data_IF_460824546984
#
_entry.id   IF_460824546984
#
_cell.length_a   1.000
_cell.length_b   1.000
_cell.length_c   1.000
_cell.angle_alpha   90.00
_cell.angle_beta   90.00
_cell.angle_gamma   90.00
#
_symmetry.space_group_name_H-M   'P 1'
#
loop_
_entity.id
_entity.type
_entity.pdbx_description
1 polymer ?
#
# COMPACT_ATOMS: atom_id res chain seq x y z
N UNK A 1 -30.64 -42.68 4.31
CA UNK A 1 -29.91 -41.51 5.66
C UNK A 1 -30.33 -40.44 5.03
N UNK A 2 -31.45 -40.20 5.13
CA UNK A 2 -31.98 -38.92 5.13
C UNK A 2 -31.96 -37.82 5.94
N UNK A 3 -31.05 -36.79 6.13
CA UNK A 3 -30.79 -35.95 7.46
C UNK A 3 -32.18 -34.69 7.09
N UNK A 4 -33.13 -34.88 8.03
CA UNK A 4 -33.75 -34.03 8.36
C UNK A 4 -33.34 -32.93 9.19
N UNK A 5 -33.06 -31.53 8.92
CA UNK A 5 -33.06 -30.14 9.54
C UNK A 5 -34.24 -29.66 10.25
N UNK A 6 -34.68 -29.88 11.39
CA UNK A 6 -35.51 -29.08 12.15
C UNK A 6 -34.76 -27.79 12.57
N UNK A 7 -35.11 -27.02 12.17
CA UNK A 7 -35.43 -25.42 12.62
C UNK A 7 -36.01 -25.12 13.52
N UNK A 8 -35.92 -25.04 14.72
CA UNK A 8 -36.07 -24.05 15.95
C UNK A 8 -36.00 -22.86 15.33
N UNK A 9 -37.79 -22.07 15.30
CA UNK A 9 -37.42 -20.69 15.36
C UNK A 9 -37.51 -20.15 16.95
N UNK A 10 -36.66 -19.74 17.11
CA UNK A 10 -36.59 -18.44 18.30
C UNK A 10 -37.33 -17.58 18.00
N UNK A 11 -38.20 -16.80 18.90
CA UNK A 11 -39.13 -15.81 18.24
C UNK A 11 -38.25 -14.79 19.58
N UNK A 12 -38.16 -13.70 18.67
CA UNK A 12 -37.04 -12.43 19.76
C UNK A 12 -38.27 -11.85 19.95
N UNK A 13 -38.79 -11.03 20.68
CA UNK A 13 -39.34 -10.34 21.28
C UNK A 13 -39.05 -8.85 21.10
N UNK A 14 -39.08 -7.73 20.47
CA UNK A 14 -38.95 -6.65 20.25
C UNK A 14 -38.67 -5.85 21.97
N UNK A 15 -37.85 -5.13 22.10
CA UNK A 15 -37.66 -3.98 22.90
C UNK A 15 -37.93 -2.85 22.45
N UNK A 16 -38.27 -1.83 23.11
CA UNK A 16 -38.38 -0.59 22.56
C UNK A 16 -37.42 0.19 22.61
N UNK A 17 -36.26 0.55 22.26
CA UNK A 17 -35.22 1.94 22.02
C UNK A 17 -35.88 2.47 22.33
N UNK A 18 -35.95 3.60 23.18
CA UNK A 18 -35.94 5.14 23.62
C UNK A 18 -34.87 5.81 23.15
N UNK A 19 -35.03 6.92 22.62
CA UNK A 19 -34.13 7.56 21.82
C UNK A 19 -33.46 8.70 22.86
N UNK A 20 -32.15 8.41 23.67
CA UNK A 20 -31.27 9.60 23.85
C UNK A 20 -31.29 10.65 23.50
N UNK A 21 -31.58 12.02 24.23
CA UNK A 21 -31.18 13.07 24.32
C UNK A 21 -29.73 13.77 23.95
N UNK A 22 -29.70 14.13 22.93
CA UNK A 22 -28.58 15.43 22.64
C UNK A 22 -28.04 16.16 23.54
N UNK A 23 -26.83 15.78 24.05
CA UNK A 23 -25.93 16.42 25.01
C UNK A 23 -24.69 16.62 24.30
N UNK A 24 -24.46 18.06 24.44
CA UNK A 24 -22.78 18.40 23.93
C UNK A 24 -21.69 17.29 24.36
N UNK A 25 -20.59 16.43 23.05
CA UNK A 25 -19.75 15.66 23.50
C UNK A 25 -18.56 16.47 23.62
N UNK A 26 -17.64 16.36 24.85
CA UNK A 26 -16.55 16.79 25.08
C UNK A 26 -15.46 15.94 24.03
N UNK A 27 -14.30 16.27 23.97
CA UNK A 27 -13.33 15.94 22.92
C UNK A 27 -13.08 14.86 23.68
N UNK A 28 -13.34 13.56 23.09
CA UNK A 28 -12.54 12.29 23.31
C UNK A 28 -11.74 11.79 22.63
N UNK A 29 -10.31 12.37 22.29
CA UNK A 29 -9.28 12.36 21.43
C UNK A 29 -7.99 13.05 22.77
N UNK A 30 -7.94 13.14 23.57
CA UNK A 30 -6.44 13.04 24.24
C UNK A 30 -5.88 11.42 24.91
N UNK A 31 -5.22 10.69 24.28
CA UNK A 31 -4.42 9.87 25.05
C UNK A 31 -3.50 10.66 26.24
N UNK A 32 -4.14 10.70 27.09
CA UNK A 32 -2.93 10.94 28.01
C UNK A 32 -2.22 10.63 28.65
N UNK A 33 -0.86 9.76 27.38
CA UNK A 33 0.00 9.08 28.07
C UNK A 33 1.15 9.96 28.36
N UNK A 34 1.13 10.16 29.64
CA UNK A 34 1.44 10.81 31.14
C UNK A 34 3.11 11.10 30.57
N UNK A 35 3.38 12.44 30.57
CA UNK A 35 4.54 12.87 30.19
C UNK A 35 5.36 12.02 30.76
N UNK A 36 5.33 11.84 32.32
CA UNK A 36 6.37 11.03 32.86
C UNK A 36 6.60 9.39 32.82
N UNK A 37 5.83 8.77 31.98
CA UNK A 37 5.27 7.54 31.14
C UNK A 37 6.46 7.74 29.52
N UNK A 38 6.15 9.23 28.98
CA UNK A 38 7.46 8.59 28.04
C UNK A 38 8.60 8.86 28.45
N UNK A 39 8.94 9.67 29.73
CA UNK A 39 10.29 9.88 30.41
C UNK A 39 10.59 8.72 30.32
N UNK A 40 10.14 7.75 31.50
CA UNK A 40 10.08 6.59 31.92
C UNK A 40 10.76 5.27 30.45
N UNK A 41 10.15 5.73 29.73
CA UNK A 41 10.20 4.93 28.30
C UNK A 41 11.55 5.05 27.76
N UNK A 42 11.96 5.97 27.75
CA UNK A 42 12.86 6.92 27.25
C UNK A 42 14.41 6.26 28.11
N UNK A 43 14.18 6.90 29.26
CA UNK A 43 15.17 6.24 30.32
C UNK A 43 15.84 4.74 30.08
N UNK A 44 14.77 4.18 30.11
CA UNK A 44 14.80 2.01 30.12
C UNK A 44 15.44 1.97 28.69
N UNK A 45 15.23 2.69 27.48
CA UNK A 45 15.50 1.88 26.45
C UNK A 45 17.22 2.50 26.45
N UNK A 46 17.75 3.85 26.85
CA UNK A 46 18.55 4.38 27.47
C UNK A 46 19.91 3.32 27.84
N UNK A 47 19.10 2.94 28.99
CA UNK A 47 20.22 2.04 29.74
C UNK A 47 20.17 0.44 28.86
N UNK A 48 19.13 -0.06 28.16
CA UNK A 48 19.29 -0.80 27.37
C UNK A 48 20.39 -0.56 25.82
N UNK A 49 20.56 0.41 25.57
CA UNK A 49 21.66 0.47 24.57
C UNK A 49 23.03 0.84 25.10
N UNK A 50 22.84 1.21 26.34
CA UNK A 50 24.29 0.85 27.31
C UNK A 50 24.76 -0.53 27.59
N UNK A 51 23.56 -1.06 27.83
CA UNK A 51 24.25 -2.77 28.37
C UNK A 51 24.25 -3.38 27.27
N UNK A 52 23.57 -3.43 26.03
CA UNK A 52 24.15 -3.77 24.73
C UNK A 52 25.22 -3.18 23.83
N UNK A 53 25.88 -2.20 24.00
CA UNK A 53 27.31 -2.00 24.31
C UNK A 53 28.01 -2.25 24.64
N UNK A 54 27.96 -2.33 25.99
CA UNK A 54 28.51 -3.21 26.82
C UNK A 54 28.96 -4.56 26.86
N UNK A 55 27.66 -5.19 26.33
CA UNK A 55 28.07 -6.87 25.76
C UNK A 55 28.54 -6.80 24.16
N UNK A 56 28.62 -5.97 23.56
CA UNK A 56 29.26 -5.96 21.86
C UNK A 56 30.66 -5.90 22.58
N UNK A 57 31.57 -5.41 23.54
CA UNK A 57 32.46 -5.86 23.83
C UNK A 57 33.53 -4.40 23.32
N UNK A 58 33.72 -3.51 23.61
CA UNK A 58 34.77 -2.23 23.42
C UNK A 58 34.33 -0.84 24.00
N UNK A 59 33.36 -0.32 24.75
CA UNK A 59 33.35 1.11 25.01
C UNK A 59 33.49 1.15 27.09
N UNK A 60 34.84 1.45 26.75
CA UNK A 60 35.03 2.27 28.10
C UNK A 60 34.07 3.74 28.57
N UNK A 61 33.52 3.82 29.59
CA UNK A 61 33.00 4.99 30.25
C UNK A 61 33.04 6.48 30.12
N UNK A 62 34.78 6.04 29.98
CA UNK A 62 35.83 7.28 29.60
C UNK A 62 35.84 8.07 28.41
N UNK A 63 35.39 7.66 27.38
CA UNK A 63 35.62 7.65 26.22
C UNK A 63 34.14 8.99 25.51
N UNK A 64 32.93 8.90 26.06
CA UNK A 64 31.71 9.93 26.24
C UNK A 64 31.84 10.96 26.40
N UNK A 65 32.50 10.90 27.66
CA UNK A 65 32.70 12.48 28.22
C UNK A 65 33.22 13.52 27.75
N UNK A 66 34.52 12.97 27.23
CA UNK A 66 35.04 13.77 26.51
C UNK A 66 35.09 14.27 25.42
N UNK A 67 33.99 13.39 24.53
CA UNK A 67 33.60 13.56 23.21
C UNK A 67 32.67 14.54 23.18
N UNK A 68 32.07 14.94 24.15
CA UNK A 68 30.94 15.63 24.33
C UNK A 68 31.19 17.23 24.39
N UNK A 69 32.42 17.23 25.70
CA UNK A 69 32.99 18.10 26.29
C UNK A 69 34.00 19.17 25.20
N UNK A 70 34.90 17.96 24.28
CA UNK A 70 35.45 18.76 23.54
C UNK A 70 34.84 19.81 22.32
N UNK A 71 33.27 19.63 22.13
CA UNK A 71 32.89 20.66 21.22
C UNK A 71 31.95 21.92 21.59
N UNK A 72 32.63 22.38 22.69
CA UNK A 72 31.94 23.13 23.20
C UNK A 72 32.57 24.43 23.69
N UNK A 73 33.67 24.59 23.55
CA UNK A 73 34.84 25.15 23.74
C UNK A 73 35.52 26.22 22.67
N UNK A 74 35.34 26.77 21.64
CA UNK A 74 35.74 27.53 20.99
C UNK A 74 34.99 28.04 19.48
N UNK A 75 34.05 29.23 20.33
CA UNK A 75 33.90 30.50 19.86
C UNK A 75 33.30 31.16 20.26
N UNK A 76 33.74 32.15 20.88
CA UNK A 76 33.43 33.73 21.63
C UNK A 76 33.46 34.87 20.78
N UNK A 77 31.92 34.92 19.93
CA UNK A 77 31.90 35.93 18.73
C UNK A 77 31.27 35.93 17.36
N UNK A 78 30.07 35.51 17.42
CA UNK A 78 29.48 35.69 16.38
C UNK A 78 27.56 35.29 17.08
N UNK A 79 26.94 36.60 15.85
CA UNK A 79 25.42 36.17 16.61
C UNK A 79 24.77 35.11 16.05
N UNK A 80 23.85 35.05 16.52
CA UNK A 80 23.10 33.44 16.28
C UNK A 80 22.43 33.95 15.10
N UNK A 81 22.11 32.78 14.29
CA UNK A 81 21.03 32.18 13.59
C UNK A 81 20.93 30.58 13.51
N UNK A 82 19.74 30.47 13.11
CA UNK A 82 19.21 29.14 13.83
C UNK A 82 19.60 28.11 13.21
N UNK A 83 19.77 27.08 13.79
CA UNK A 83 20.32 25.97 13.32
C UNK A 83 19.24 25.20 12.97
N UNK A 84 19.07 25.18 11.85
CA UNK A 84 18.30 24.28 11.14
C UNK A 84 19.21 23.81 9.82
N UNK A 85 20.04 22.18 9.33
CA UNK A 85 20.69 21.77 8.09
C UNK A 85 22.87 22.06 8.79
N UNK A 86 22.72 20.94 9.84
CA UNK A 86 24.05 20.14 9.49
C UNK A 86 24.09 18.98 9.65
N UNK A 87 23.85 18.18 9.04
CA UNK A 87 23.97 16.46 9.49
C UNK A 87 23.86 15.71 8.58
N UNK A 88 24.86 15.61 7.87
CA UNK A 88 24.98 14.32 6.33
C UNK A 88 26.30 14.15 5.91
N UNK A 89 27.39 13.99 5.92
CA UNK A 89 29.37 13.35 5.61
C UNK A 89 29.62 12.94 6.64
N UNK A 90 29.34 12.03 6.52
CA UNK A 90 29.88 10.31 6.43
C UNK A 90 30.60 9.37 5.81
N UNK A 91 31.56 9.75 5.52
CA UNK A 91 32.37 8.95 4.24
C UNK A 91 32.40 7.38 4.64
N UNK A 92 31.44 6.95 3.48
CA UNK A 92 31.68 5.26 3.77
C UNK A 92 33.23 4.94 2.64
N UNK A 93 33.79 4.85 3.11
CA UNK A 93 34.94 4.02 2.41
C UNK A 93 35.16 2.15 2.86
N UNK A 94 34.53 1.52 2.65
CA UNK A 94 34.48 -0.05 2.49
C UNK A 94 35.39 -0.46 1.86
N UNK A 95 36.35 -1.02 2.08
CA UNK A 95 37.17 -2.36 1.27
C UNK A 95 36.79 -3.41 1.93
N UNK A 96 36.29 -4.00 0.31
CA UNK A 96 35.44 -5.50 0.53
C UNK A 96 36.99 -6.69 0.33
N UNK A 97 37.32 -6.82 1.57
CA UNK A 97 38.19 -7.95 1.37
C UNK A 97 37.50 -9.34 1.20
N UNK A 98 37.57 -9.94 -0.60
CA UNK A 98 37.80 -11.15 -0.15
C UNK A 98 37.91 -12.42 0.44
N UNK A 99 37.29 -12.80 1.38
CA UNK A 99 37.65 -14.09 2.10
C UNK A 99 36.29 -15.23 1.56
N UNK A 100 36.88 -16.25 0.97
CA UNK A 100 36.54 -17.46 0.09
C UNK A 100 36.54 -18.27 1.67
N UNK A 101 35.27 -18.72 2.49
CA UNK A 101 35.31 -19.96 3.33
C UNK A 101 34.24 -20.99 2.38
N UNK A 102 35.29 -21.69 2.13
CA UNK A 102 34.94 -23.50 1.23
C UNK A 102 34.01 -24.26 2.52
N UNK A 103 32.25 -23.42 2.35
CA UNK A 103 31.70 -24.56 3.12
C UNK A 103 31.64 -25.91 2.18
N UNK A 104 32.36 -27.02 2.99
CA UNK A 104 32.24 -28.67 2.96
C UNK A 104 30.34 -29.33 3.43
N UNK A 105 29.93 -29.56 2.73
CA UNK A 105 28.76 -30.35 2.84
C UNK A 105 29.31 -31.87 3.12
N UNK A 106 29.10 -32.23 4.10
CA UNK A 106 29.20 -33.92 4.64
C UNK A 106 27.93 -34.33 3.47
N UNK A 107 29.04 -35.72 2.71
CA UNK A 107 28.19 -36.38 2.11
C UNK A 107 27.64 -38.03 3.00
N UNK A 108 26.57 -37.85 3.36
CA UNK A 108 25.64 -39.11 4.09
C UNK A 108 25.96 -40.18 3.08
N UNK A 109 26.18 -41.29 3.28
CA UNK A 109 27.03 -42.47 3.06
C UNK A 109 25.23 -43.25 2.55
N UNK A 110 24.92 -43.45 1.60
CA UNK A 110 23.13 -44.29 1.72
C UNK A 110 24.00 -45.95 1.91
N UNK A 111 23.41 -46.60 2.02
CA UNK A 111 23.40 -47.98 2.26
C UNK A 111 23.09 -49.10 0.75
N UNK A 112 23.96 -49.54 0.23
CA UNK A 112 24.12 -50.95 -0.45
C UNK A 112 22.89 -52.02 -0.19
N UNK A 113 21.59 -51.40 -1.19
CA UNK A 113 21.04 -52.78 -1.78
C UNK A 113 21.76 -53.38 -2.74
N UNK A 114 21.51 -54.91 -2.74
CA UNK A 114 21.86 -55.72 -3.93
C UNK A 114 20.58 -55.90 -4.87
N UNK A 115 20.99 -55.91 -6.00
CA UNK A 115 20.21 -56.65 -7.35
C UNK A 115 18.93 -56.68 -7.81
N UNK A 116 18.89 -56.22 -8.85
CA UNK A 116 17.61 -56.39 -10.18
C UNK A 116 18.47 -55.84 -11.41
N UNK A 117 18.57 -56.81 -11.93
CA UNK A 117 19.06 -56.07 -13.42
C UNK A 117 18.42 -55.64 -14.72
N UNK A 118 17.94 -54.12 -15.17
CA UNK A 118 17.52 -53.48 -15.67
C UNK A 118 18.30 -53.35 -17.13
N UNK A 119 18.50 -53.85 -18.62
CA UNK A 119 19.52 -53.67 -19.26
C UNK A 119 19.16 -51.70 -19.41
N UNK A 120 20.19 -51.58 -19.35
CA UNK A 120 20.52 -49.27 -19.83
C UNK A 120 21.13 -49.75 -21.06
N UNK A 121 20.52 -49.14 -22.11
CA UNK A 121 21.13 -49.07 -23.39
C UNK A 121 22.73 -48.09 -23.78
N UNK A 122 23.36 -47.86 -24.77
CA UNK A 122 24.55 -47.46 -24.08
C UNK A 122 24.54 -45.86 -24.64
N UNK A 123 25.15 -44.89 -23.72
CA UNK A 123 25.32 -43.46 -23.84
C UNK A 123 25.99 -43.12 -25.07
N UNK A 124 25.15 -42.39 -25.40
CA UNK A 124 25.29 -41.55 -27.20
C UNK A 124 27.18 -40.65 -26.58
N UNK A 125 27.67 -40.53 -27.41
CA UNK A 125 28.58 -39.70 -27.27
C UNK A 125 28.35 -38.50 -27.79
N UNK A 126 28.66 -36.87 -27.15
CA UNK A 126 28.95 -35.66 -27.76
C UNK A 126 28.08 -35.08 -27.40
N UNK A 127 28.17 -34.30 -26.20
CA UNK A 127 27.78 -33.26 -25.69
C UNK A 127 28.89 -32.07 -25.01
N UNK A 128 29.89 -31.71 -25.52
CA UNK A 128 30.58 -31.07 -25.19
C UNK A 128 30.91 -29.44 -25.92
N UNK A 129 29.72 -30.02 -27.13
CA UNK A 129 30.12 -28.28 -27.85
C UNK A 129 28.96 -27.63 -28.27
N UNK A 130 27.95 -27.24 -27.05
CA UNK A 130 27.45 -26.06 -26.85
C UNK A 130 27.36 -25.15 -25.65
N UNK A 131 28.26 -24.80 -24.83
CA UNK A 131 28.46 -23.87 -23.89
C UNK A 131 29.56 -22.82 -24.41
N UNK A 132 29.79 -22.67 -25.32
CA UNK A 132 30.76 -21.62 -25.93
C UNK A 132 30.33 -20.46 -26.78
N UNK A 133 28.87 -20.50 -26.90
CA UNK A 133 28.09 -19.19 -27.52
C UNK A 133 26.91 -18.57 -27.40
N UNK A 134 27.55 -18.56 -25.88
CA UNK A 134 26.12 -16.86 -24.89
C UNK A 134 26.86 -16.13 -24.26
N UNK A 135 27.76 -15.71 -24.80
CA UNK A 135 28.37 -14.42 -23.39
C UNK A 135 28.97 -14.07 -24.76
N UNK A 136 28.34 -12.96 -25.62
CA UNK A 136 28.63 -11.99 -26.37
C UNK A 136 27.28 -11.56 -27.24
N UNK A 137 26.17 -11.36 -26.60
CA UNK A 137 24.58 -10.59 -26.92
C UNK A 137 24.80 -9.54 -25.75
N UNK A 138 25.01 -9.14 -25.29
CA UNK A 138 24.23 -7.41 -24.12
C UNK A 138 25.16 -6.52 -23.69
N UNK A 139 25.85 -5.95 -24.96
CA UNK A 139 25.91 -4.88 -24.92
C UNK A 139 25.35 -4.20 -25.73
N UNK A 140 24.94 -2.71 -25.69
CA UNK A 140 24.21 -2.03 -26.91
C UNK A 140 22.73 -2.13 -26.52
N UNK A 141 21.86 -1.67 -25.06
CA UNK A 141 20.73 -1.06 -25.17
C UNK A 141 20.51 0.53 -24.84
N UNK A 142 21.61 1.51 -24.71
CA UNK A 142 21.84 2.58 -24.48
C UNK A 142 21.74 3.42 -25.71
N UNK A 143 20.94 3.72 -26.53
CA UNK A 143 20.85 4.17 -27.65
C UNK A 143 19.01 4.31 -28.13
N UNK A 144 18.26 5.00 -26.88
CA UNK A 144 17.23 6.15 -27.20
C UNK A 144 17.63 7.24 -27.76
N UNK A 145 18.46 7.31 -28.69
CA UNK A 145 18.46 8.79 -29.20
C UNK A 145 17.52 9.70 -29.48
N UNK A 146 16.80 10.33 -29.05
CA UNK A 146 15.69 10.91 -29.71
C UNK A 146 16.24 11.67 -30.41
N UNK A 147 15.62 11.64 -32.19
CA UNK A 147 16.12 12.59 -33.18
C UNK A 147 15.52 13.90 -32.88
N UNK A 148 16.43 14.69 -32.79
CA UNK A 148 16.13 16.05 -32.31
C UNK A 148 15.85 16.92 -34.03
N UNK A 149 14.09 16.17 -34.26
CA UNK A 149 14.23 17.12 -35.79
C UNK A 149 13.56 18.27 -35.64
N UNK A 150 15.04 19.29 -36.48
CA UNK A 150 15.06 20.69 -36.48
C UNK A 150 14.13 20.93 -37.63
N UNK A 151 12.59 20.89 -37.31
CA UNK A 151 11.50 21.22 -38.07
C UNK A 151 11.79 22.86 -38.68
N UNK A 152 12.68 23.40 -39.26
CA UNK A 152 12.29 24.46 -39.76
C UNK A 152 11.10 24.96 -40.65
N UNK A 153 10.82 25.79 -39.86
CA UNK A 153 9.50 27.16 -41.26
C UNK A 153 9.40 26.23 -42.43
N UNK A 154 8.00 26.30 -42.57
CA UNK A 154 7.46 26.30 -43.52
C UNK A 154 6.02 27.29 -43.76
N UNK A 155 6.09 28.84 -43.96
CA UNK A 155 5.11 29.47 -43.36
C UNK A 155 4.41 28.62 -44.18
N UNK A 156 2.81 28.56 -44.11
CA UNK A 156 1.11 28.42 -44.18
C UNK A 156 1.08 29.83 -44.98
N UNK A 157 0.30 29.54 -46.48
CA UNK A 157 -0.39 30.54 -46.60
C UNK A 157 -1.56 31.49 -45.70
N UNK A 158 -1.47 32.51 -46.31
CA UNK A 158 -2.65 33.07 -45.05
C UNK A 158 -3.90 33.71 -46.56
N UNK A 159 -4.98 32.95 -46.45
CA UNK A 159 -5.99 33.13 -47.15
C UNK A 159 -7.06 32.59 -47.11
N UNK A 160 -8.16 33.77 -46.75
CA UNK A 160 -9.83 33.12 -46.40
C UNK A 160 -10.18 33.13 -45.48
N UNK A 161 -10.86 33.88 -44.87
CA UNK A 161 -11.97 33.86 -44.81
C UNK A 161 -13.69 33.01 -44.76
N UNK A 162 -13.51 32.47 -43.91
CA UNK A 162 -15.05 31.39 -43.69
C UNK A 162 -15.83 32.04 -42.79
N UNK A 163 -16.44 33.37 -42.28
CA UNK A 163 -17.14 33.89 -41.41
C UNK A 163 -18.18 32.55 -40.53
N UNK A 164 -17.36 32.28 -39.39
CA UNK A 164 -18.37 31.43 -38.52
C UNK A 164 -18.68 32.48 -37.91
N UNK A 165 -20.04 32.58 -37.94
CA UNK A 165 -21.44 32.92 -37.23
C UNK A 165 -21.15 32.60 -35.70
N UNK A 166 -20.33 33.32 -34.80
CA UNK A 166 -21.05 32.65 -33.80
C UNK A 166 -22.06 33.34 -32.93
N UNK A 167 -22.69 33.17 -32.37
CA UNK A 167 -24.16 33.74 -32.16
C UNK A 167 -23.53 34.56 -30.75
N UNK A 168 -24.24 35.56 -30.36
CA UNK A 168 -23.79 36.47 -29.67
C UNK A 168 -24.23 35.55 -27.93
N UNK A 169 -23.81 35.38 -26.73
CA UNK A 169 -23.83 35.06 -25.61
C UNK A 169 -25.33 35.25 -25.28
N UNK A 170 -26.43 34.40 -25.12
CA UNK A 170 -27.70 34.86 -24.48
C UNK A 170 -27.60 36.05 -23.37
N UNK A 171 -28.57 36.69 -23.93
CA UNK A 171 -28.68 37.29 -22.63
C UNK A 171 -29.33 37.10 -21.66
N UNK A 172 -28.70 37.73 -20.50
CA UNK A 172 -29.51 37.71 -19.20
C UNK A 172 -31.15 37.07 -18.81
N UNK A 173 -31.62 36.23 -18.59
CA UNK A 173 -32.24 35.48 -17.55
C UNK A 173 -33.01 36.13 -16.14
N UNK A 174 -32.21 37.09 -15.75
CA UNK A 174 -32.25 37.51 -14.63
C UNK A 174 -33.49 38.37 -14.82
N UNK A 175 -34.87 37.81 -14.10
CA UNK A 175 -36.40 38.17 -14.52
C UNK A 175 -37.89 37.58 -14.18
N UNK A 176 -37.41 36.17 -14.09
CA UNK A 176 -38.67 35.40 -13.81
C UNK A 176 -39.41 35.48 -12.07
N UNK A 177 -39.68 36.18 -11.71
CA UNK A 177 -40.17 36.25 -10.39
C UNK A 177 -41.02 35.43 -10.09
N UNK A 178 -40.64 34.23 -9.87
CA UNK A 178 -41.49 32.80 -9.08
C UNK A 178 -42.63 33.55 -8.23
N UNK A 179 -43.97 33.54 -8.45
CA UNK A 179 -45.07 33.97 -7.84
C UNK A 179 -44.86 32.79 -6.40
N UNK A 180 -44.49 33.70 -5.81
CA UNK A 180 -44.32 32.94 -3.86
C UNK A 180 -45.79 32.83 -2.91
N UNK A 181 -47.06 32.58 -4.34
CA UNK A 181 -48.24 32.31 -3.21
C UNK A 181 -49.03 31.17 -3.50
N UNK A 182 -48.58 30.16 -4.25
CA UNK A 182 -49.04 28.97 -4.11
C UNK A 182 -48.93 27.59 -2.93
N UNK A 183 -48.77 27.74 -1.78
CA UNK A 183 -48.81 27.09 -0.58
C UNK A 183 -49.97 26.39 -0.70
N UNK A 184 -49.99 25.15 -2.10
CA UNK A 184 -50.91 24.44 -2.28
C UNK A 184 -50.76 23.47 -1.62
N UNK A 185 -51.30 22.87 -0.40
CA UNK A 185 -51.47 22.02 0.67
C UNK A 185 -51.30 20.78 0.06
N UNK A 186 -50.19 19.74 0.69
CA UNK A 186 -49.87 18.30 -0.58
C UNK A 186 -51.59 17.62 -0.32
N UNK A 187 -52.03 17.02 -1.42
CA UNK A 187 -53.12 16.37 -1.56
C UNK A 187 -52.98 15.02 -0.38
N UNK A 188 -54.21 15.27 0.74
CA UNK A 188 -54.20 14.67 1.35
C UNK A 188 -55.01 13.31 0.72
N UNK A 189 -54.03 12.42 1.02
CA UNK A 189 -54.21 10.79 0.45
C UNK A 189 -52.89 10.06 -0.09
N UNK A 190 -52.09 10.76 0.00
CA UNK A 190 -50.50 10.24 -0.35
C UNK A 190 -50.70 9.69 0.59
N UNK A 191 -50.71 8.07 0.63
CA UNK A 191 -50.27 7.31 1.43
C UNK A 191 -48.71 7.02 1.71
N UNK A 192 -47.98 7.72 2.32
CA UNK A 192 -46.98 7.20 2.65
C UNK A 192 -46.72 5.77 3.10
N UNK A 193 -46.79 4.69 2.12
CA UNK A 193 -46.16 3.37 2.61
C UNK A 193 -44.88 3.65 2.92
N UNK A 194 -44.64 2.50 4.16
CA UNK A 194 -43.57 2.77 5.26
C UNK A 194 -42.46 1.86 4.01
N UNK A 195 -41.50 2.61 3.80
CA UNK A 195 -40.52 1.95 2.94
C UNK A 195 -39.89 1.12 3.40
N UNK A 196 -40.10 -0.43 3.62
CA UNK A 196 -39.83 -1.26 3.58
C UNK A 196 -38.20 -0.92 3.74
N UNK A 197 -37.14 -1.17 5.70
CA UNK A 197 -36.00 -1.04 5.27
C UNK A 197 -35.36 -1.72 4.18
N UNK A 198 -34.48 -1.03 2.93
CA UNK A 198 -33.93 -1.18 1.94
C UNK A 198 -33.00 -2.66 2.50
N UNK A 199 -33.26 -3.71 2.15
CA UNK A 199 -32.33 -4.81 2.68
C UNK A 199 -31.08 -4.12 1.89
N UNK A 200 -29.93 -3.51 2.66
CA UNK A 200 -28.91 -3.00 1.67
C UNK A 200 -28.06 -4.37 1.18
N UNK A 201 -28.46 -4.45 0.18
CA UNK A 201 -28.33 -4.75 -1.61
C UNK A 201 -26.33 -4.55 -1.32
N UNK A 202 -25.40 -5.49 -0.33
CA UNK A 202 -24.17 -5.85 -0.75
C UNK A 202 -23.56 -6.12 -1.64
N UNK A 203 -23.37 -5.43 -2.55
CA UNK A 203 -22.41 -6.38 -3.55
C UNK A 203 -20.96 -6.70 -3.41
N UNK A 204 -20.39 -7.85 -3.79
CA UNK A 204 -19.07 -8.18 -3.19
C UNK A 204 -18.18 -7.63 -3.45
N UNK A 205 -17.60 -6.32 -3.62
CA UNK A 205 -16.87 -5.01 -3.83
C UNK A 205 -16.96 -3.99 -2.57
N UNK A 206 -18.25 -4.47 -1.55
CA UNK A 206 -18.41 -3.77 -0.66
C UNK A 206 -17.85 -4.47 0.37
N UNK A 207 -17.82 -5.63 0.72
CA UNK A 207 -16.94 -6.66 1.18
C UNK A 207 -15.82 -5.69 1.88
N UNK A 208 -15.95 -5.91 3.59
CA UNK A 208 -15.12 -5.18 4.57
C UNK A 208 -14.86 -3.45 4.49
N UNK A 209 -15.70 -2.73 3.87
CA UNK A 209 -15.89 -1.78 3.90
C UNK A 209 -15.89 -1.12 5.29
N UNK A 210 -14.75 0.12 5.80
CA UNK A 210 -14.14 1.21 4.77
C UNK A 210 -12.67 0.46 4.44
N UNK A 211 -12.14 -0.20 5.37
CA UNK A 211 -10.44 -0.41 5.18
C UNK A 211 -10.28 -1.43 4.24
N UNK A 212 -11.00 -2.09 4.13
CA UNK A 212 -10.41 -3.83 3.14
C UNK A 212 -10.80 -3.97 2.25
N UNK A 213 -12.29 -2.97 2.15
CA UNK A 213 -13.15 -2.64 0.66
C UNK A 213 -12.43 -3.00 -0.92
N UNK A 214 -13.27 -3.11 -1.66
CA UNK A 214 -12.05 -2.83 -3.01
C UNK A 214 -12.26 -1.41 -3.34
N UNK A 215 -12.11 -0.82 -5.24
CA UNK A 215 -11.90 0.82 -4.82
C UNK A 215 -13.01 1.10 -5.16
N UNK A 216 -13.80 1.85 -4.55
CA UNK A 216 -15.02 3.13 -4.90
C UNK A 216 -15.62 2.51 -6.77
N UNK A 217 -16.82 2.35 -6.78
CA UNK A 217 -17.36 2.11 -7.88
C UNK A 217 -18.00 3.40 -8.78
N UNK A 218 -16.77 4.28 -9.65
CA UNK A 218 -17.00 5.56 -10.37
C UNK A 218 -18.64 5.65 -10.97
N UNK A 219 -19.02 4.85 -11.43
CA UNK A 219 -20.29 3.99 -12.50
C UNK A 219 -21.37 4.16 -11.17
N UNK A 220 -21.12 3.41 -9.68
CA UNK A 220 -22.04 3.85 -8.97
C UNK A 220 -22.25 5.06 -8.62
N UNK A 221 -21.28 6.13 -8.47
CA UNK A 221 -21.08 7.29 -7.68
C UNK A 221 -21.92 8.20 -8.50
N UNK A 222 -21.92 7.81 -10.26
CA UNK A 222 -22.78 8.76 -11.24
C UNK A 222 -24.01 8.23 -11.28
N UNK A 223 -24.45 7.17 -10.49
CA UNK A 223 -26.20 6.72 -10.98
C UNK A 223 -26.01 5.68 -11.95
N UNK A 224 -25.09 5.07 -12.43
CA UNK A 224 -25.16 4.83 -14.23
C UNK A 224 -24.27 3.30 -13.64
N UNK A 225 -24.27 2.72 -12.46
CA UNK A 225 -23.80 1.09 -12.62
C UNK A 225 -24.53 0.39 -12.88
N UNK A 226 -24.64 -0.46 -13.93
CA UNK A 226 -25.62 -1.46 -14.37
C UNK A 226 -25.58 -3.04 -13.60
N UNK A 227 -24.01 -3.31 -13.01
CA UNK A 227 -23.79 -4.35 -12.51
C UNK A 227 -24.38 -5.13 -11.27
N UNK A 228 -25.11 -3.76 -10.60
CA UNK A 228 -25.91 -3.56 -8.97
C UNK A 228 -25.41 -4.60 -8.35
N UNK A 229 -25.63 -6.03 -7.91
CA UNK A 229 -24.93 -7.26 -7.00
C UNK A 229 -23.74 -7.33 -7.46
N UNK A 230 -23.77 -7.74 -8.59
CA UNK A 230 -22.63 -8.71 -9.16
C UNK A 230 -21.07 -7.60 -9.36
N UNK A 231 -21.29 -6.26 -8.70
CA UNK A 231 -20.34 -5.59 -9.18
C UNK A 231 -18.98 -5.58 -8.47
N UNK A 232 -18.10 -5.81 -8.88
CA UNK A 232 -16.68 -5.77 -7.93
C UNK A 232 -15.90 -4.95 -7.18
N UNK A 233 -16.81 -3.65 -7.47
CA UNK A 233 -16.50 -2.35 -7.05
C UNK A 233 -17.50 -2.01 -5.58
N UNK A 234 -16.74 -1.49 -4.99
CA UNK A 234 -17.23 -0.47 -3.86
C UNK A 234 -18.44 0.09 -3.84
N UNK A 235 -19.69 -0.02 -3.46
CA UNK A 235 -21.10 0.76 -3.70
C UNK A 235 -21.04 1.76 -2.14
N UNK A 236 -19.88 0.97 -1.51
CA UNK A 236 -20.86 1.90 0.09
C UNK A 236 -20.15 3.51 -0.26
N UNK A 237 -20.62 4.57 0.56
CA UNK A 237 -20.17 6.05 0.34
C UNK A 237 -18.58 5.80 1.16
N UNK A 238 -17.55 6.12 0.49
CA UNK A 238 -16.56 6.54 0.71
C UNK A 238 -16.14 7.74 1.44
N UNK A 239 -15.90 8.27 2.85
CA UNK A 239 -15.36 9.52 3.05
C UNK A 239 -14.16 10.19 2.90
N UNK A 240 -13.44 9.56 1.78
CA UNK A 240 -12.35 9.93 0.89
C UNK A 240 -11.87 9.84 -0.32
N UNK A 241 -11.18 10.77 -0.97
CA UNK A 241 -11.60 10.97 -2.37
C UNK A 241 -10.17 10.14 -2.95
N UNK A 242 -10.86 8.88 -3.79
CA UNK A 242 -9.35 8.04 -4.11
C UNK A 242 -8.64 8.86 -4.13
N UNK A 243 -7.61 8.43 -4.00
CA UNK A 243 -5.97 8.48 -3.97
C UNK A 243 -5.29 8.29 -5.76
N UNK A 244 -5.47 9.34 -6.83
CA UNK A 244 -4.96 9.13 -7.90
C UNK A 244 -3.45 9.57 -7.19
N UNK A 245 -2.61 8.56 -7.84
CA UNK A 245 -0.86 8.60 -7.82
C UNK A 245 -0.55 9.83 -8.35
N UNK A 246 0.40 10.72 -8.78
CA UNK A 246 0.96 11.46 -9.70
C UNK A 246 1.65 10.84 -10.99
N UNK A 247 2.50 11.68 -11.63
CA UNK A 247 3.23 10.98 -12.80
C UNK A 247 4.39 10.49 -12.26
N UNK A 248 4.88 10.97 -11.26
CA UNK A 248 5.99 10.82 -10.47
C UNK A 248 6.37 9.82 -9.45
N UNK A 249 4.91 9.64 -8.75
CA UNK A 249 4.21 8.26 -8.29
C UNK A 249 4.66 6.65 -8.90
N UNK A 250 3.67 7.10 -10.03
CA UNK A 250 3.47 6.09 -11.23
C UNK A 250 4.80 5.60 -11.74
N UNK A 251 5.69 6.58 -11.45
CA UNK A 251 6.84 6.11 -12.22
C UNK A 251 7.93 5.64 -11.46
N UNK A 252 7.88 5.80 -10.02
CA UNK A 252 8.87 4.93 -8.85
C UNK A 252 7.87 4.03 -8.72
N UNK A 253 6.54 3.56 -8.61
CA UNK A 253 6.11 2.42 -8.88
C UNK A 253 6.55 1.73 -9.64
N UNK A 254 6.54 1.72 -11.04
CA UNK A 254 7.13 1.60 -12.24
C UNK A 254 8.40 0.59 -12.62
N UNK A 255 9.37 1.68 -11.63
CA UNK A 255 10.45 1.78 -11.54
C UNK A 255 10.67 0.19 -10.63
N UNK A 256 10.46 0.35 -9.34
CA UNK A 256 10.71 -0.40 -8.12
C UNK A 256 10.59 -1.61 -8.51
N UNK A 257 11.27 -2.80 -8.18
CA UNK A 257 10.95 -4.52 -8.11
C UNK A 257 10.10 -4.68 -6.87
N UNK A 258 9.31 -5.97 -7.30
CA UNK A 258 8.69 -6.38 -6.65
C UNK A 258 8.80 -6.23 -4.94
N UNK A 259 9.84 -6.39 -4.50
CA UNK A 259 10.38 -6.95 -3.25
C UNK A 259 10.51 -5.24 -2.84
N UNK A 260 11.02 -4.58 -3.57
CA UNK A 260 11.13 -3.24 -3.22
C UNK A 260 10.18 -2.44 -2.75
N UNK A 261 9.07 -2.53 -3.80
CA UNK A 261 7.75 -2.24 -3.24
C UNK A 261 6.81 -2.84 -1.96
N UNK A 262 7.18 -4.39 -1.83
CA UNK A 262 6.48 -5.35 -0.54
C UNK A 262 7.18 -4.45 0.67
N UNK A 263 8.15 -4.01 0.50
CA UNK A 263 9.19 -3.78 1.85
C UNK A 263 8.66 -2.47 2.31
N UNK A 264 8.54 -1.61 1.84
CA UNK A 264 7.67 0.04 1.55
C UNK A 264 5.95 -0.55 2.06
N UNK A 265 5.37 -1.18 1.09
CA UNK A 265 3.84 -1.71 1.47
C UNK A 265 3.69 -2.24 2.86
N UNK A 266 4.83 -3.28 3.38
CA UNK A 266 4.83 -4.12 4.59
C UNK A 266 4.73 -3.16 5.90
N UNK A 267 5.55 -2.34 6.14
CA UNK A 267 5.88 -1.16 7.19
C UNK A 267 4.44 -0.10 7.25
N UNK A 268 3.59 0.21 5.99
CA UNK A 268 2.21 0.68 6.28
C UNK A 268 1.31 0.09 6.37
N UNK A 269 1.38 -1.47 5.83
CA UNK A 269 0.12 -2.53 6.32
C UNK A 269 -0.29 -2.60 7.24
N UNK A 270 1.14 -2.94 8.23
CA UNK A 270 1.22 -3.43 9.85
C UNK A 270 0.82 -2.78 10.54
N UNK A 271 1.28 -1.05 10.56
CA UNK A 271 0.77 0.39 10.79
C UNK A 271 -1.13 0.08 10.56
N UNK A 272 -1.71 -0.25 9.57
CA UNK A 272 -2.70 -0.19 9.15
C UNK A 272 -3.63 -0.94 9.69
N UNK A 273 -2.96 -2.18 9.74
CA UNK A 273 -3.68 -3.20 10.41
C UNK A 273 -3.84 -3.24 11.88
N UNK A 274 -2.86 -3.00 12.29
CA UNK A 274 -2.43 -2.64 13.87
C UNK A 274 -3.91 -1.53 14.31
N UNK A 275 -3.80 -0.15 13.17
CA UNK A 275 -4.54 0.68 13.37
C UNK A 275 -5.87 0.48 13.55
N UNK A 276 -6.37 -0.53 12.78
CA UNK A 276 -7.86 -0.99 12.22
C UNK A 276 -8.08 -2.11 13.10
N UNK A 277 -7.28 -2.19 14.05
CA UNK A 277 -7.99 -3.94 15.06
C UNK A 277 -7.79 -4.89 14.36
N UNK A 278 -6.98 -4.73 13.72
CA UNK A 278 -6.99 -6.42 12.46
C UNK A 278 -5.92 -7.01 12.46
N UNK A 279 -4.78 -6.73 12.77
CA UNK A 279 -3.38 -6.93 13.03
C UNK A 279 -3.76 -8.59 13.41
N UNK A 280 -4.34 -9.63 13.94
CA UNK A 280 -4.57 -10.57 14.17
C UNK A 280 -4.67 -11.52 12.46
N UNK A 281 -5.68 -10.49 12.29
CA UNK A 281 -6.67 -11.39 11.45
C UNK A 281 -6.16 -11.09 9.68
N UNK A 282 -4.85 -10.29 9.69
CA UNK A 282 -3.96 -10.09 8.45
C UNK A 282 -2.92 -10.94 8.86
N UNK A 283 -2.10 -11.23 9.69
CA UNK A 283 -1.31 -12.19 9.83
C UNK A 283 -0.61 -13.10 8.75
N UNK A 284 -1.31 -13.69 8.13
CA UNK A 284 -1.19 -14.74 6.79
C UNK A 284 -1.35 -14.08 5.75
N UNK A 285 -1.69 -12.55 5.50
CA UNK A 285 -1.26 -11.68 4.32
C UNK A 285 -0.11 -11.17 4.58
N UNK A 286 0.17 -10.61 5.76
CA UNK A 286 1.76 -10.27 6.44
C UNK A 286 2.97 -11.52 5.91
N UNK A 287 2.51 -12.92 6.79
CA UNK A 287 3.48 -13.62 6.32
C UNK A 287 3.39 -13.94 4.72
N UNK A 288 2.73 -14.42 4.02
CA UNK A 288 2.68 -14.29 2.26
C UNK A 288 3.21 -13.34 1.54
N UNK A 289 3.40 -11.78 2.18
CA UNK A 289 4.45 -10.74 1.87
C UNK A 289 5.72 -10.70 2.36
N UNK A 290 6.15 -11.01 3.39
CA UNK A 290 7.30 -10.81 4.13
C UNK A 290 8.18 -12.68 3.73
N UNK A 291 7.45 -13.20 3.17
CA UNK A 291 8.09 -15.03 2.21
C UNK A 291 8.38 -14.22 1.16
N UNK A 292 7.66 -13.19 0.32
CA UNK A 292 7.96 -13.31 -0.71
C UNK A 292 9.85 -12.11 -1.17
N UNK A 293 9.40 -11.69 -0.22
CA UNK A 293 11.07 -10.83 0.53
C UNK A 293 12.17 -11.27 0.13
N UNK A 294 12.54 -12.33 0.98
CA UNK A 294 13.19 -13.38 1.31
C UNK A 294 13.41 -14.10 -0.01
N UNK A 295 12.75 -14.19 -1.28
CA UNK A 295 12.98 -14.63 -2.58
C UNK A 295 13.84 -13.99 -3.39
N UNK A 296 13.77 -12.52 -3.00
CA UNK A 296 14.26 -11.68 -4.53
C UNK A 296 15.42 -10.64 -3.85
N UNK A 297 16.31 -10.61 -4.59
CA UNK A 297 17.96 -9.86 -4.50
C UNK A 297 16.55 -8.40 -4.24
N UNK A 298 16.57 -7.52 -3.06
CA UNK A 298 16.24 -6.34 -3.12
C UNK A 298 17.43 -5.48 -3.36
N UNK A 299 17.37 -4.59 -4.85
CA UNK A 299 17.86 -3.43 -4.56
C UNK A 299 17.22 -2.57 -3.68
N UNK A 300 18.15 -1.23 -3.13
CA UNK A 300 17.81 -0.22 -2.54
C UNK A 300 17.32 0.64 -3.37
N UNK A 301 15.69 0.97 -3.47
CA UNK A 301 15.22 1.92 -3.51
C UNK A 301 16.12 3.48 -3.46
N UNK A 302 16.04 4.51 -4.01
CA UNK A 302 16.62 6.20 -3.59
C UNK A 302 15.98 6.72 -2.85
N UNK A 303 16.10 7.10 -1.84
CA UNK A 303 15.86 7.81 -0.36
C UNK A 303 14.48 8.67 -1.00
N UNK A 304 14.77 9.42 -1.58
CA UNK A 304 13.52 10.35 -2.68
C UNK A 304 12.49 9.59 -2.97
N UNK A 305 12.74 7.94 -3.40
CA UNK A 305 11.42 7.31 -4.33
C UNK A 305 10.93 7.06 -2.99
N UNK A 306 11.83 6.24 -2.07
CA UNK A 306 10.83 5.68 -0.95
C UNK A 306 10.08 6.84 -0.17
N UNK A 307 10.18 7.82 -0.39
CA UNK A 307 9.79 8.94 0.72
C UNK A 307 8.13 9.11 0.19
N UNK A 308 8.86 9.37 -0.94
CA UNK A 308 7.65 9.54 -2.33
C UNK A 308 6.48 8.40 -2.13
N UNK A 309 7.27 7.02 -1.68
CA UNK A 309 5.95 5.92 -2.05
C UNK A 309 5.35 6.14 -0.50
N UNK A 310 6.08 5.97 0.64
CA UNK A 310 5.85 6.58 1.77
C UNK A 310 4.53 7.08 1.99
N UNK A 311 4.68 8.15 1.36
CA UNK A 311 3.47 9.76 1.53
C UNK A 311 2.42 9.05 0.35
N UNK A 312 2.52 8.50 -0.69
CA UNK A 312 1.11 7.88 -0.93
C UNK A 312 0.23 6.80 -0.20
N UNK A 313 1.38 5.69 0.69
CA UNK A 313 0.99 4.58 0.98
C UNK A 313 0.31 4.82 2.65
N UNK A 314 0.56 5.75 3.02
CA UNK A 314 0.00 6.62 4.38
C UNK A 314 -1.19 6.41 3.84
N UNK A 315 -1.57 7.11 2.38
CA UNK A 315 -3.34 7.37 2.68
C UNK A 315 -4.15 6.35 1.75
N UNK A 316 -3.21 5.58 1.50
CA UNK A 316 -4.00 4.16 0.72
C UNK A 316 -4.78 3.79 1.82
N UNK A 317 -5.62 2.73 1.61
CA UNK A 317 -6.52 1.80 2.09
C UNK A 317 -6.10 -0.08 2.53
N UNK A 318 -5.96 -0.34 3.43
CA UNK A 318 -5.36 -1.93 2.88
C UNK A 318 -5.37 -2.31 1.96
N UNK A 319 -6.81 -2.58 1.70
CA UNK A 319 -7.00 -3.31 0.16
C UNK A 319 -6.40 -2.58 -1.08
N UNK A 320 -6.08 -1.27 -0.84
CA UNK A 320 -5.48 -0.50 -2.12
C UNK A 320 -4.13 -0.84 -2.23
N UNK A 321 -3.20 -1.17 -0.29
CA UNK A 321 -2.20 -1.42 -0.67
C UNK A 321 -1.37 -2.46 -1.07
N UNK A 322 -2.47 -3.46 -1.03
CA UNK A 322 -2.48 -4.85 -1.68
C UNK A 322 -2.44 -5.55 -3.07
N UNK A 323 -3.44 -4.42 -2.95
CA UNK A 323 -3.63 -4.04 -4.76
C UNK A 323 -2.43 -4.05 -5.30
N UNK A 324 -1.44 -2.72 -4.57
CA UNK A 324 -0.43 -2.31 -5.27
C UNK A 324 0.38 -3.56 -6.08
N UNK A 325 0.64 -4.50 -5.08
CA UNK A 325 1.48 -5.56 -5.03
C UNK A 325 0.90 -6.65 -5.85
N UNK A 326 -0.47 -6.76 -5.91
CA UNK A 326 -0.86 -7.70 -6.95
C UNK A 326 -0.45 -7.27 -8.66
N UNK A 327 -1.08 -6.20 -8.70
CA UNK A 327 -1.15 -5.32 -9.96
C UNK A 327 0.93 -5.09 -10.50
N UNK A 328 1.89 -5.72 -9.50
CA UNK A 328 3.17 -6.20 -10.18
C UNK A 328 3.44 -7.73 -9.70
N UNK A 329 2.99 -8.22 -8.75
CA UNK A 329 2.84 -9.60 -9.11
C UNK A 329 2.74 -10.55 -10.43
N UNK A 330 3.90 -11.49 -10.49
CA UNK A 330 3.88 -12.43 -11.74
C UNK A 330 2.23 -13.70 -11.57
N UNK A 331 1.93 -13.28 -12.83
CA UNK A 331 0.57 -14.30 -12.46
C UNK A 331 1.32 -15.71 -11.52
N UNK A 332 0.57 -16.68 -10.33
CA UNK A 332 0.84 -18.06 -9.86
C UNK A 332 0.71 -17.72 -8.73
N UNK A 333 1.25 -18.93 -7.92
CA UNK A 333 1.25 -19.14 -6.84
C UNK A 333 1.16 -18.43 -5.99
N UNK A 334 1.66 -16.98 -6.03
CA UNK A 334 2.10 -16.36 -5.37
C UNK A 334 1.07 -15.18 -4.78
N UNK A 335 0.61 -14.69 -6.56
CA UNK A 335 -0.68 -13.75 -6.46
C UNK A 335 -2.23 -14.88 -5.97
N UNK A 336 -1.41 -15.96 -6.49
CA UNK A 336 -3.00 -16.71 -6.02
C UNK A 336 -3.55 -16.38 -4.49
N UNK A 337 -2.67 -16.77 -3.82
CA UNK A 337 -2.48 -17.08 -2.46
C UNK A 337 -2.64 -15.64 -1.48
N UNK A 338 -2.05 -14.22 -2.16
CA UNK A 338 -2.32 -13.51 -1.64
C UNK A 338 -3.60 -12.51 -1.76
N UNK A 339 -4.11 -13.00 -3.03
CA UNK A 339 -5.77 -12.81 -3.46
C UNK A 339 -6.33 -13.23 -2.18
N UNK A 340 -6.36 -14.31 -2.28
CA UNK A 340 -6.72 -15.38 -1.03
C UNK A 340 -7.23 -15.41 0.53
N UNK A 341 -5.91 -14.76 1.07
CA UNK A 341 -5.76 -14.07 2.27
C UNK A 341 -6.28 -13.25 2.06
N UNK A 342 -6.09 -12.04 1.47
CA UNK A 342 -7.15 -10.31 1.20
C UNK A 342 -8.43 -11.18 0.93
N UNK A 343 -8.93 -11.94 0.17
CA UNK A 343 -10.37 -12.45 0.97
C UNK A 343 -10.62 -12.57 1.72
N UNK A 344 -10.12 -13.92 2.60
CA UNK A 344 -10.53 -13.98 3.98
C UNK A 344 -10.40 -12.99 4.89
N UNK A 345 -9.60 -12.25 4.95
CA UNK A 345 -9.57 -10.52 5.67
C UNK A 345 -10.65 -10.03 5.81
N UNK A 346 -11.08 -9.90 4.31
CA UNK A 346 -12.25 -9.31 3.94
C UNK A 346 -13.71 -9.86 4.39
N UNK A 347 -14.01 -11.26 4.37
CA UNK A 347 -14.73 -12.13 5.11
C UNK A 347 -14.92 -11.89 6.65
N UNK A 348 -13.44 -12.11 7.16
CA UNK A 348 -13.72 -11.92 8.79
C UNK A 348 -14.13 -10.62 9.27
N UNK A 349 -13.45 -9.30 8.48
CA UNK A 349 -13.63 -8.10 8.96
C UNK A 349 -15.38 -7.57 8.64
N UNK A 350 -15.91 -8.32 7.63
CA UNK A 350 -17.83 -8.35 7.53
C UNK A 350 -18.63 -9.38 8.38
N UNK A 351 -17.99 -10.89 8.95
CA UNK A 351 -18.70 -11.58 9.50
C UNK A 351 -18.16 -11.86 11.01
N UNK A 352 -17.33 -11.40 10.94
CA UNK A 352 -16.27 -11.96 12.43
C UNK A 352 -16.03 -10.67 13.30
#
# INVERSE_FOLDING_TARGET
MELVYSKTFVSFQEVPLRAPRTKSMPNLFKTDLDVQDAKALEANLEQKIKDLARRVGGWNDGEVGDRLNASAGSNAGADPRPATELWLQVDNHQQVSHDQHKWRVPVEEAPTEDGAGLDIPPPAADLRAQVANHQQASHDEDEWGMPVEDSRLQEAPTEDDAGLDIPPPAADLRGAQVPEDAAQAPPAGVVVLPVAPRRRIFNIGSIAHPQVCRRPCMFFLAGQCRNGVDCGFCHLPHNYRPIVPDQFQRSCMRKASLAELTVVVLEHLEVKLAASGYIRLGTLLLEVLRGSVVNYRTRVLRANETECLKMLFRRMTIGGLVQVILNKAPEGAFAERLEQELLHLRMRVTYG
#
